data_IF_520500328560
#
_entry.id   IF_520500328560
#
_cell.length_a   1.000
_cell.length_b   1.000
_cell.length_c   1.000
_cell.angle_alpha   90.00
_cell.angle_beta   90.00
_cell.angle_gamma   90.00
#
_symmetry.space_group_name_H-M   'P 1'
#
loop_
_entity.id
_entity.type
_entity.pdbx_description
1 polymer ?
#
# COMPACT_ATOMS: atom_id res chain seq x y z
N UNK A 1 -6.12 1.15 -5.85
CA UNK A 1 -5.71 2.56 -5.32
C UNK A 1 -6.79 2.42 -3.84
N UNK A 2 -6.79 2.11 -2.85
CA UNK A 2 -7.26 2.26 -1.21
C UNK A 2 -7.25 2.98 -0.53
N UNK A 3 -8.70 3.67 -0.16
CA UNK A 3 -8.33 4.68 0.70
C UNK A 3 -8.96 4.63 2.08
N UNK A 4 -8.11 5.03 3.65
CA UNK A 4 -8.18 4.63 4.86
C UNK A 4 -8.42 5.97 5.31
N UNK A 5 -9.32 5.90 6.56
CA UNK A 5 -9.42 6.91 7.55
C UNK A 5 -8.15 6.69 8.55
N UNK A 6 -7.36 7.32 9.73
CA UNK A 6 -7.05 7.22 10.51
C UNK A 6 -6.77 6.21 11.31
N UNK A 7 -7.64 5.68 11.50
CA UNK A 7 -8.17 4.66 12.40
C UNK A 7 -7.62 2.80 11.08
N UNK A 8 -7.49 2.94 10.47
CA UNK A 8 -7.23 1.94 9.11
C UNK A 8 -9.06 1.60 8.89
N UNK A 9 -9.83 2.19 8.92
CA UNK A 9 -10.85 1.48 8.54
C UNK A 9 -10.93 2.25 6.61
N UNK A 10 -11.51 0.92 5.59
CA UNK A 10 -11.95 1.16 4.13
C UNK A 10 -12.51 2.50 3.77
N UNK A 11 -12.43 3.62 3.25
CA UNK A 11 -13.21 4.30 3.40
C UNK A 11 -13.45 4.41 1.85
N UNK A 12 -12.80 4.22 0.38
CA UNK A 12 -12.84 3.85 -0.57
C UNK A 12 -12.10 2.90 -1.05
N UNK A 13 -12.53 2.21 -2.31
CA UNK A 13 -11.77 0.91 -2.75
C UNK A 13 -12.15 1.64 -4.69
N UNK A 14 -10.99 1.77 -5.13
CA UNK A 14 -11.39 1.98 -6.90
C UNK A 14 -11.56 0.61 -7.56
N UNK A 15 -12.30 0.69 -8.79
CA UNK A 15 -13.03 -0.40 -9.17
C UNK A 15 -11.64 -1.81 -9.10
N UNK A 16 -10.43 -1.60 -9.86
CA UNK A 16 -9.39 -2.38 -9.65
C UNK A 16 -8.98 -3.37 -8.25
N UNK A 17 -8.93 -2.14 -7.27
CA UNK A 17 -8.57 -2.75 -6.19
C UNK A 17 -9.93 -3.66 -5.37
N UNK A 18 -11.23 -3.09 -5.72
CA UNK A 18 -11.82 -4.18 -5.12
C UNK A 18 -12.57 -5.26 -6.30
N UNK A 19 -12.05 -5.30 -7.44
CA UNK A 19 -11.42 -6.58 -8.14
C UNK A 19 -10.95 -7.47 -7.23
N UNK A 20 -9.65 -7.12 -6.92
CA UNK A 20 -8.24 -8.14 -6.75
C UNK A 20 -8.56 -7.90 -5.83
N UNK A 21 -9.31 -7.29 -4.26
CA UNK A 21 -9.16 -7.46 -2.66
C UNK A 21 -10.71 -7.74 -2.82
N UNK A 22 -11.41 -8.78 -2.99
CA UNK A 22 -13.05 -8.60 -2.80
C UNK A 22 -13.06 -8.59 -1.01
N UNK A 23 -12.32 -9.01 -0.58
CA UNK A 23 -12.92 -9.17 1.10
C UNK A 23 -12.06 -8.69 1.99
N UNK A 24 -11.46 -7.21 1.09
CA UNK A 24 -10.77 -6.42 1.93
C UNK A 24 -11.67 -4.89 2.96
N UNK A 25 -11.44 -5.94 4.59
CA UNK A 25 -12.59 -4.77 5.30
C UNK A 25 -11.63 -4.18 6.11
N UNK A 26 -10.88 -3.19 5.79
CA UNK A 26 -10.15 -1.92 6.54
C UNK A 26 -8.59 -3.32 6.75
N UNK A 27 -7.74 -2.26 7.43
CA UNK A 27 -6.33 -2.84 8.26
C UNK A 27 -6.36 -4.54 8.77
N UNK A 28 -7.63 -5.45 8.86
CA UNK A 28 -7.25 -6.56 9.03
C UNK A 28 -6.96 -7.56 7.96
N UNK A 29 -7.26 -7.14 6.54
CA UNK A 29 -6.59 -7.64 5.31
C UNK A 29 -5.35 -7.88 5.69
N UNK A 30 -4.70 -9.45 5.19
CA UNK A 30 -3.25 -8.97 4.92
C UNK A 30 -2.32 -8.50 4.14
N UNK A 31 -2.82 -7.69 3.28
CA UNK A 31 -2.53 -6.79 2.10
C UNK A 31 -2.45 -5.32 2.84
N UNK A 32 -3.32 -5.25 3.98
CA UNK A 32 -3.02 -3.96 5.24
C UNK A 32 -2.02 -4.30 6.03
N UNK A 33 -1.15 -5.64 6.46
CA UNK A 33 -0.99 -5.91 7.53
C UNK A 33 0.43 -5.02 8.15
N UNK A 34 0.28 -4.65 9.46
CA UNK A 34 1.37 -3.80 9.67
C UNK A 34 0.92 -2.14 9.31
N UNK A 35 -0.10 -1.84 8.48
CA UNK A 35 -0.49 -0.52 8.05
C UNK A 35 -0.38 0.78 9.46
N UNK A 36 -1.11 0.35 10.68
CA UNK A 36 -1.34 1.11 11.61
C UNK A 36 0.16 1.72 11.91
N UNK A 37 1.18 0.80 12.26
CA UNK A 37 2.37 1.62 12.68
C UNK A 37 2.81 2.25 11.39
N UNK A 38 2.48 2.17 10.71
CA UNK A 38 3.10 2.90 9.64
C UNK A 38 2.47 4.20 9.66
N UNK A 39 1.34 4.40 9.93
CA UNK A 39 0.40 5.58 9.98
C UNK A 39 0.76 6.49 11.18
N UNK A 40 0.89 5.75 11.94
CA UNK A 40 1.50 6.52 13.40
C UNK A 40 2.56 7.23 13.10
N UNK A 41 4.16 6.34 12.75
CA UNK A 41 5.41 6.76 12.42
C UNK A 41 5.03 8.05 11.19
N UNK A 42 4.41 7.86 10.12
CA UNK A 42 4.11 9.13 9.20
C UNK A 42 3.69 10.29 9.72
N UNK A 43 2.70 10.40 10.66
CA UNK A 43 1.91 11.92 11.17
C UNK A 43 2.71 12.06 11.82
N UNK A 44 4.20 11.42 12.59
CA UNK A 44 5.41 12.16 13.56
C UNK A 44 6.10 12.67 12.22
N UNK A 45 6.14 12.35 10.72
CA UNK A 45 7.27 12.14 9.91
C UNK A 45 7.11 13.65 9.04
N UNK A 46 8.47 14.28 9.14
CA UNK A 46 8.40 15.12 7.80
C UNK A 46 8.06 14.56 6.53
N UNK A 47 8.53 13.28 6.50
CA UNK A 47 7.98 12.90 4.95
C UNK A 47 6.73 11.92 4.99
N UNK A 48 5.65 12.51 3.98
CA UNK A 48 4.38 12.15 3.88
C UNK A 48 3.81 10.79 3.33
N UNK A 49 4.93 9.86 2.77
CA UNK A 49 4.93 8.46 2.33
C UNK A 49 5.65 7.51 2.98
N UNK A 50 4.88 6.13 2.57
CA UNK A 50 6.22 5.12 3.04
C UNK A 50 5.85 3.98 2.25
N UNK A 51 6.93 3.43 1.71
CA UNK A 51 6.91 2.62 0.47
C UNK A 51 7.41 1.13 0.80
N UNK A 52 6.43 0.11 0.79
CA UNK A 52 7.11 -0.88 1.16
C UNK A 52 6.56 -2.20 0.34
N UNK A 53 7.25 -3.51 0.62
CA UNK A 53 6.53 -4.86 -0.29
C UNK A 53 5.63 -5.28 0.75
N UNK A 54 4.49 -6.63 0.40
CA UNK A 54 3.82 -7.40 1.19
C UNK A 54 3.58 -8.50 0.46
N UNK A 55 4.03 -9.62 0.59
CA UNK A 55 3.73 -10.68 0.02
C UNK A 55 2.45 -11.49 0.87
N UNK A 56 1.61 -11.69 -0.25
CA UNK A 56 0.62 -12.46 -0.17
C UNK A 56 0.24 -13.35 -0.91
N UNK A 57 -0.44 -14.35 -0.38
CA UNK A 57 -0.77 -15.54 -1.67
C UNK A 57 0.45 -15.80 -2.65
N UNK A 58 1.86 -16.16 -2.08
CA UNK A 58 2.74 -16.41 -3.22
C UNK A 58 2.71 -15.41 -4.38
N UNK A 59 2.45 -14.46 -4.13
CA UNK A 59 2.41 -12.51 -4.92
C UNK A 59 3.10 -11.83 -4.00
N UNK A 60 4.07 -10.57 -4.58
CA UNK A 60 4.23 -9.93 -3.88
C UNK A 60 3.92 -8.18 -4.66
N UNK A 61 3.49 -7.78 -4.16
CA UNK A 61 2.76 -6.28 -4.06
C UNK A 61 3.84 -4.80 -3.28
N UNK A 62 4.14 -4.21 -4.11
CA UNK A 62 4.64 -2.93 -3.77
C UNK A 62 3.39 -2.14 -3.25
N UNK A 63 3.72 -1.42 -1.86
CA UNK A 63 2.47 0.04 -1.71
C UNK A 63 3.14 0.50 -1.22
N UNK A 64 2.73 1.64 -2.09
CA UNK A 64 2.78 3.56 -1.61
C UNK A 64 2.03 3.83 -0.71
N UNK A 65 2.01 4.08 0.60
CA UNK A 65 1.44 4.47 1.33
C UNK A 65 1.87 6.42 1.45
N UNK A 66 0.52 6.83 0.96
CA UNK A 66 0.55 8.60 1.23
C UNK A 66 -0.36 8.82 2.51
N UNK A 67 0.26 9.51 3.65
CA UNK A 67 -0.45 9.71 4.77
C UNK A 67 -0.60 11.26 4.87
N UNK A 68 -2.21 11.93 4.54
CA UNK A 68 -2.22 12.95 4.64
C UNK A 68 -3.19 13.88 6.24
N UNK A 69 -2.51 13.75 7.46
CA UNK A 69 -3.13 13.64 8.62
C UNK A 69 -4.05 15.23 8.45
N UNK A 70 -3.86 16.27 7.86
CA UNK A 70 -4.65 17.10 7.85
C UNK A 70 -5.95 17.20 7.21
N UNK A 71 -6.09 16.17 6.58
CA UNK A 71 -7.11 15.31 5.40
C UNK A 71 -8.24 14.05 6.11
N UNK A 72 -7.08 13.91 7.06
CA UNK A 72 -7.44 12.83 8.29
C UNK A 72 -7.72 11.77 6.79
N UNK A 73 -6.46 11.17 6.25
CA UNK A 73 -6.82 9.94 4.83
C UNK A 73 -5.84 9.54 4.36
N UNK A 74 -5.55 8.22 4.44
CA UNK A 74 -4.71 7.60 3.95
C UNK A 74 -4.86 6.96 2.66
N UNK A 75 -3.63 6.83 1.41
CA UNK A 75 -4.10 6.54 0.32
C UNK A 75 -2.39 5.13 0.19
N UNK A 76 -3.64 3.92 -0.09
CA UNK A 76 -2.62 2.86 -0.48
C UNK A 76 -2.70 2.78 -2.22
N UNK A 77 -1.70 3.14 -2.73
CA UNK A 77 -1.27 2.02 -4.25
C UNK A 77 -1.20 1.09 -3.80
N UNK A 78 -1.39 0.39 -4.51
CA UNK A 78 -0.81 -1.10 -4.57
C UNK A 78 -0.46 -1.97 -5.90
N UNK A 79 0.81 -1.91 -6.35
CA UNK A 79 1.21 -2.66 -7.30
C UNK A 79 1.67 -4.15 -7.49
N UNK A 80 1.01 -4.97 -8.13
CA UNK A 80 1.32 -6.35 -8.23
C UNK A 80 2.82 -6.30 -8.75
N UNK A 81 4.15 -6.64 -8.41
CA UNK A 81 5.29 -7.11 -8.75
C UNK A 81 5.01 -8.86 -9.06
N UNK A 82 4.47 -9.27 -10.64
CA UNK A 82 4.69 -10.18 -10.63
C UNK A 82 5.95 -10.89 -10.50
N UNK A 83 5.86 -11.44 -9.63
CA UNK A 83 7.62 -12.42 -9.21
C UNK A 83 8.33 -12.39 -10.94
N UNK A 84 9.32 -11.96 -10.62
CA UNK A 84 10.23 -11.54 -11.87
C UNK A 84 10.70 -13.42 -11.99
N UNK A 85 10.02 -13.72 -12.30
CA UNK A 85 10.80 -15.30 -12.22
C UNK A 85 12.04 -15.67 -12.97
N UNK A 86 12.62 -16.14 -11.73
CA UNK A 86 14.00 -16.90 -12.63
C UNK A 86 14.36 -16.36 -13.61
N UNK A 87 14.80 -15.23 -13.88
CA UNK A 87 16.14 -15.39 -14.56
C UNK A 87 17.21 -14.25 -13.85
N UNK A 88 18.31 -14.45 -13.59
CA UNK A 88 19.60 -13.20 -13.58
C UNK A 88 19.56 -12.08 -14.88
N UNK A 89 19.57 -10.99 -13.93
CA UNK A 89 20.01 -9.91 -15.00
C UNK A 89 18.60 -8.68 -15.23
N UNK A 90 18.48 -7.83 -14.55
CA UNK A 90 18.53 -6.34 -15.12
C UNK A 90 17.12 -5.97 -15.04
N UNK A 91 16.57 -5.36 -14.06
CA UNK A 91 16.00 -3.58 -14.67
C UNK A 91 16.30 -2.68 -13.82
N UNK A 92 17.45 -1.73 -13.61
CA UNK A 92 17.13 -0.87 -13.21
C UNK A 92 15.97 0.21 -13.87
N UNK A 93 15.62 1.69 -13.17
CA UNK A 93 14.61 2.26 -13.32
C UNK A 93 12.97 2.70 -12.69
N UNK A 94 12.52 3.23 -12.13
CA UNK A 94 12.97 4.94 -12.37
C UNK A 94 12.73 5.39 -11.10
N UNK A 95 14.21 6.49 -11.31
CA UNK A 95 13.80 7.84 -10.36
C UNK A 95 12.82 8.55 -11.18
N UNK A 96 12.09 9.12 -10.34
CA UNK A 96 11.39 10.82 -10.32
C UNK A 96 11.28 11.61 -9.87
N UNK A 97 11.67 12.42 -10.66
CA UNK A 97 12.47 14.49 -9.83
C UNK A 97 11.25 14.92 -9.06
#
# INVERSE_FOLDING_TARGET
>A
MIELDLAGHTTYLNPVAQGQFPDLQGHEHPILHGLLSIISALQTSQQGYFVREVEMAGRVYEQKICCMPEDLLVRVYVHDQYLRQRSSEGLKLLRMN
#
